data_IF_449148835846
#
_entry.id   IF_449148835846
#
_cell.length_a   1.000
_cell.length_b   1.000
_cell.length_c   1.000
_cell.angle_alpha   90.00
_cell.angle_beta   90.00
_cell.angle_gamma   90.00
#
_symmetry.space_group_name_H-M   'P 1'
#
loop_
_entity.id
_entity.type
_entity.pdbx_description
1 polymer ?
#
# COMPACT_ATOMS: atom_id res chain seq x y z
N UNK A 1 3.02 -15.38 -37.23
CA UNK A 1 3.29 -15.99 -35.74
C UNK A 1 2.74 -15.16 -34.58
N UNK A 2 1.67 -15.64 -33.85
CA UNK A 2 1.24 -14.90 -32.47
C UNK A 2 2.79 -14.11 -32.02
N UNK A 3 2.83 -13.08 -31.90
CA UNK A 3 3.56 -12.39 -31.04
C UNK A 3 3.20 -13.05 -29.24
N UNK A 4 3.87 -13.73 -29.35
CA UNK A 4 3.90 -14.29 -27.50
C UNK A 4 4.29 -12.62 -26.56
N UNK A 5 3.24 -12.15 -26.24
CA UNK A 5 3.16 -11.37 -25.65
C UNK A 5 3.46 -12.30 -24.46
N UNK A 6 4.18 -12.41 -23.95
CA UNK A 6 4.62 -12.47 -22.27
C UNK A 6 3.53 -12.13 -21.20
N UNK A 7 3.15 -12.68 -20.49
CA UNK A 7 1.87 -11.65 -19.46
C UNK A 7 2.57 -10.67 -18.84
N UNK A 8 2.64 -9.67 -19.06
CA UNK A 8 3.65 -8.69 -18.50
C UNK A 8 2.78 -8.40 -16.85
N UNK A 9 2.11 -9.24 -16.86
CA UNK A 9 1.42 -9.26 -14.87
C UNK A 9 2.63 -9.71 -14.29
N UNK A 10 3.55 -8.77 -14.44
CA UNK A 10 5.03 -8.61 -13.13
C UNK A 10 3.98 -7.64 -12.26
N UNK A 11 3.12 -8.50 -11.17
CA UNK A 11 3.23 -8.32 -10.30
C UNK A 11 4.28 -8.77 -9.97
N UNK A 12 5.64 -8.07 -9.61
CA UNK A 12 6.53 -8.49 -8.91
C UNK A 12 6.38 -8.24 -7.45
N UNK A 13 6.83 -9.54 -6.99
CA UNK A 13 6.57 -10.06 -5.14
C UNK A 13 6.72 -8.74 -4.68
N UNK A 14 6.50 -8.22 -3.89
CA UNK A 14 6.46 -7.32 -3.15
C UNK A 14 8.21 -7.86 -2.27
N UNK A 15 8.52 -7.36 -2.78
CA UNK A 15 10.25 -7.58 -1.81
C UNK A 15 9.83 -6.55 -0.27
N UNK A 16 9.40 -7.13 0.31
CA UNK A 16 9.19 -6.22 1.66
C UNK A 16 10.70 -6.35 2.06
N UNK A 17 11.71 -5.76 1.59
CA UNK A 17 13.46 -5.51 1.90
C UNK A 17 13.67 -4.67 3.23
N UNK A 18 12.59 -3.63 3.60
CA UNK A 18 12.93 -2.34 4.19
C UNK A 18 11.75 -2.14 4.99
N UNK A 19 11.43 -1.97 6.36
CA UNK A 19 10.41 -1.95 7.22
C UNK A 19 10.74 -1.21 8.17
N UNK A 20 11.63 -0.32 8.10
CA UNK A 20 12.38 0.83 8.97
C UNK A 20 11.39 1.75 8.89
N UNK A 21 10.68 2.18 7.95
CA UNK A 21 9.70 3.38 7.73
C UNK A 21 8.66 2.76 8.69
N UNK A 22 8.41 1.51 8.24
CA UNK A 22 6.61 0.94 9.21
C UNK A 22 7.25 1.13 11.08
N UNK A 23 8.58 0.69 10.91
CA UNK A 23 8.81 0.78 12.75
C UNK A 23 8.75 2.39 13.18
N UNK A 24 9.18 2.89 11.90
CA UNK A 24 9.24 4.28 12.89
C UNK A 24 8.04 4.70 13.42
N UNK A 25 7.23 4.81 11.68
CA UNK A 25 5.80 4.95 11.76
C UNK A 25 4.60 4.48 13.24
N UNK A 26 5.21 3.20 13.46
CA UNK A 26 4.31 2.62 14.49
C UNK A 26 4.75 3.23 15.48
N UNK A 27 5.97 3.70 15.55
CA UNK A 27 6.78 3.99 17.36
C UNK A 27 6.56 5.58 17.72
N UNK A 28 6.29 6.19 16.42
CA UNK A 28 6.34 7.95 16.55
C UNK A 28 5.24 8.13 17.34
N UNK A 29 5.42 9.28 17.71
CA UNK A 29 4.42 9.99 18.24
C UNK A 29 3.76 11.19 17.69
N UNK A 30 3.79 11.00 16.46
CA UNK A 30 3.47 12.12 15.33
C UNK A 30 2.08 12.44 15.13
N UNK A 31 1.42 13.38 15.34
CA UNK A 31 -0.09 13.54 15.31
C UNK A 31 -0.26 14.56 14.32
N UNK A 32 -0.57 13.92 12.97
CA UNK A 32 -1.23 14.88 12.04
C UNK A 32 -2.62 15.22 11.89
N UNK A 33 -3.20 16.29 11.38
CA UNK A 33 -4.63 16.81 11.50
C UNK A 33 -5.39 16.44 10.30
N UNK A 34 -6.45 16.23 10.00
CA UNK A 34 -7.39 15.78 8.93
C UNK A 34 -6.72 16.43 7.74
N UNK A 35 -6.51 18.23 7.96
CA UNK A 35 -6.01 18.75 6.63
C UNK A 35 -4.51 18.34 6.48
N UNK A 36 -3.86 17.70 7.29
CA UNK A 36 -2.72 17.37 6.81
C UNK A 36 -2.87 16.59 6.09
N UNK A 37 -3.36 15.30 6.66
CA UNK A 37 -3.63 14.01 5.81
C UNK A 37 -4.23 14.41 4.37
N UNK A 38 -5.17 15.19 3.91
CA UNK A 38 -5.92 15.33 3.00
C UNK A 38 -4.97 16.14 2.23
N UNK A 39 -3.67 17.03 2.53
CA UNK A 39 -2.97 17.98 1.49
C UNK A 39 -1.74 16.71 1.52
N UNK A 40 -1.39 15.49 2.23
CA UNK A 40 -0.20 14.46 2.10
C UNK A 40 -0.98 13.92 0.72
N UNK A 41 -2.20 13.43 0.93
CA UNK A 41 -2.66 12.63 -0.46
C UNK A 41 -2.88 13.12 -1.54
N UNK A 42 -2.99 14.29 -1.65
CA UNK A 42 -3.15 15.32 -2.71
C UNK A 42 -4.65 15.86 -2.54
N UNK A 43 -5.54 15.29 -1.72
CA UNK A 43 -6.58 15.92 -1.49
C UNK A 43 -7.23 16.92 -1.14
N UNK A 44 -8.63 18.16 -1.76
CA UNK A 44 -9.11 18.94 -1.62
C UNK A 44 -9.95 18.67 -0.50
N UNK A 45 -10.16 19.72 0.55
CA UNK A 45 -11.47 19.15 1.29
C UNK A 45 -12.59 19.88 1.34
N UNK A 46 -12.61 20.61 0.29
CA UNK A 46 -13.62 21.16 -0.40
C UNK A 46 -14.59 20.68 -1.27
N UNK A 47 -13.73 19.65 -2.15
CA UNK A 47 -14.80 18.92 -3.00
C UNK A 47 -15.26 17.67 -2.77
N UNK A 48 -16.60 17.71 -3.07
CA UNK A 48 -17.47 16.78 -2.15
C UNK A 48 -16.61 15.40 -2.53
N UNK A 49 -16.17 14.97 -3.69
CA UNK A 49 -16.04 13.59 -3.97
C UNK A 49 -14.43 13.61 -3.26
N UNK A 50 -13.60 14.19 -3.47
CA UNK A 50 -12.43 13.85 -2.23
C UNK A 50 -12.81 13.85 -1.10
N UNK A 51 -13.64 14.43 -0.31
CA UNK A 51 -13.96 14.08 1.13
C UNK A 51 -15.15 12.71 0.81
N UNK A 52 -15.60 12.01 -0.17
CA UNK A 52 -16.45 10.72 0.01
C UNK A 52 -15.09 9.50 -0.33
N UNK A 53 -14.19 9.94 -1.18
CA UNK A 53 -13.00 9.13 -1.79
C UNK A 53 -12.07 8.68 -0.21
N UNK A 54 -12.20 9.83 0.77
CA UNK A 54 -11.21 9.77 2.32
C UNK A 54 -12.05 8.94 3.09
N UNK A 55 -14.04 9.31 3.29
CA UNK A 55 -14.29 8.46 4.60
C UNK A 55 -14.46 6.98 3.53
N UNK A 56 -14.46 6.79 2.23
CA UNK A 56 -13.89 5.25 2.00
C UNK A 56 -13.00 4.57 2.55
N UNK A 57 -11.83 5.29 1.81
CA UNK A 57 -10.50 4.86 2.35
C UNK A 57 -10.81 4.77 4.26
N UNK A 58 -10.74 5.52 4.86
CA UNK A 58 -10.83 4.75 6.04
C UNK A 58 -11.97 4.38 6.45
N UNK A 59 -13.19 3.83 5.88
CA UNK A 59 -14.23 2.94 6.17
C UNK A 59 -13.51 1.52 6.09
N UNK A 60 -12.68 1.46 4.61
CA UNK A 60 -11.93 0.18 4.74
C UNK A 60 -10.44 -0.02 6.02
N UNK A 61 -9.87 1.06 6.20
CA UNK A 61 -9.24 1.02 7.12
C UNK A 61 -9.40 0.53 8.67
N UNK A 62 -10.58 0.96 8.93
CA UNK A 62 -11.36 0.51 9.87
C UNK A 62 -11.92 -0.66 9.97
N UNK A 63 -12.44 -1.02 8.71
CA UNK A 63 -12.79 -2.65 8.55
C UNK A 63 -11.55 -4.00 8.78
N UNK A 64 -10.28 -3.34 8.38
CA UNK A 64 -9.06 -3.72 8.09
C UNK A 64 -8.22 -3.95 9.80
N UNK A 65 -9.20 -2.84 10.74
CA UNK A 65 -8.55 -3.11 12.03
C UNK A 65 -9.31 -3.32 12.67
N UNK A 66 -10.71 -3.75 12.37
CA UNK A 66 -11.78 -4.63 13.42
C UNK A 66 -10.96 -5.90 13.14
N UNK A 67 -11.09 -6.46 12.22
CA UNK A 67 -10.82 -7.93 11.68
C UNK A 67 -9.10 -7.96 12.19
N UNK A 68 -7.62 -7.34 11.95
CA UNK A 68 -7.13 -7.46 12.84
C UNK A 68 -7.22 -7.48 14.61
N UNK A 69 -7.63 -6.46 14.86
CA UNK A 69 -8.01 -7.01 16.76
C UNK A 69 -8.37 -8.02 17.20
N UNK A 70 -9.67 -8.70 15.82
CA UNK A 70 -10.17 -9.92 16.22
C UNK A 70 -9.19 -10.76 16.52
N UNK A 71 -8.78 -10.96 15.59
CA UNK A 71 -7.54 -11.93 15.31
C UNK A 71 -6.35 -12.39 16.28
N UNK A 72 -5.94 -11.13 16.70
CA UNK A 72 -4.88 -10.86 17.09
C UNK A 72 -4.57 -10.65 18.83
N UNK A 73 -5.96 -9.77 19.12
CA UNK A 73 -6.49 -9.11 20.75
C UNK A 73 -5.11 -8.74 21.17
N UNK A 74 -4.31 -8.18 20.56
CA UNK A 74 -3.07 -7.23 21.41
C UNK A 74 -3.62 -5.58 21.61
N UNK A 75 -2.70 -5.60 22.31
CA UNK A 75 -3.21 -4.21 23.29
C UNK A 75 -2.50 -2.73 22.24
N UNK A 76 -1.54 -3.59 21.63
CA UNK A 76 -0.91 -2.38 20.65
C UNK A 76 -0.48 -3.08 18.98
N UNK A 77 -0.73 -2.11 18.09
CA UNK A 77 -0.12 -2.79 16.54
C UNK A 77 1.25 -2.61 16.89
N UNK A 78 2.38 -2.03 17.82
CA UNK A 78 3.94 -2.48 17.64
C UNK A 78 4.27 -4.34 17.38
N UNK A 79 2.97 -5.15 18.50
CA UNK A 79 2.97 -6.40 18.89
C UNK A 79 3.25 -6.88 17.28
N UNK A 80 2.45 -6.79 16.54
CA UNK A 80 2.46 -7.15 15.11
C UNK A 80 3.16 -7.53 13.90
N UNK A 81 3.76 -8.19 13.51
CA UNK A 81 5.17 -8.24 12.36
C UNK A 81 4.72 -7.39 11.44
N UNK A 82 5.71 -6.39 11.81
CA UNK A 82 5.93 -4.95 10.70
C UNK A 82 6.05 -5.23 9.18
N UNK A 83 6.36 -6.66 8.57
CA UNK A 83 6.21 -7.10 7.34
C UNK A 83 4.83 -7.47 6.93
N UNK A 84 4.05 -7.32 8.27
CA UNK A 84 2.27 -8.03 7.61
C UNK A 84 1.74 -6.35 7.72
N UNK A 85 1.98 -5.60 8.68
CA UNK A 85 1.75 -4.04 8.90
C UNK A 85 2.18 -3.57 7.44
N UNK A 86 3.01 -3.79 7.18
CA UNK A 86 3.82 -3.24 5.30
C UNK A 86 2.41 -3.81 4.29
N UNK A 87 2.36 -5.57 4.35
CA UNK A 87 1.97 -5.76 3.22
C UNK A 87 0.12 -5.52 3.43
N UNK A 88 -0.38 -5.47 4.09
CA UNK A 88 -1.90 -4.49 4.38
C UNK A 88 -1.21 -3.30 4.39
N UNK A 89 -0.57 -2.51 4.56
CA UNK A 89 -0.34 -1.13 3.76
C UNK A 89 -0.40 -1.11 2.36
N UNK A 90 0.17 -1.73 1.78
CA UNK A 90 0.04 -2.10 0.49
C UNK A 90 -1.17 -2.49 -0.24
N UNK A 91 -1.72 -3.76 0.25
CA UNK A 91 -2.92 -3.88 0.21
C UNK A 91 -4.02 -3.05 0.06
N UNK A 92 -4.03 -2.07 0.72
CA UNK A 92 -4.66 -1.01 0.96
C UNK A 92 -4.58 0.00 -0.02
N UNK A 93 -3.28 0.45 -0.77
CA UNK A 93 -3.02 1.23 -1.16
C UNK A 93 -3.08 0.76 -2.92
N UNK A 94 -3.69 -0.84 -3.10
CA UNK A 94 -3.94 -1.07 -4.25
C UNK A 94 -5.29 -1.10 -4.19
N UNK A 95 -6.30 -1.11 -3.29
CA UNK A 95 -7.72 -0.93 -3.90
C UNK A 95 -8.04 1.08 -4.35
N UNK A 96 -6.81 1.62 -4.09
CA UNK A 96 -6.82 3.14 -4.20
C UNK A 96 -5.24 3.78 -4.85
N UNK A 97 -5.43 2.85 -5.87
CA UNK A 97 -4.06 3.15 -7.25
C UNK A 97 -3.92 4.61 -7.27
N UNK A 98 -5.08 4.70 -7.89
CA UNK A 98 -4.75 6.57 -8.41
C UNK A 98 -4.35 7.57 -7.09
N UNK A 99 -4.58 7.45 -5.80
CA UNK A 99 -4.12 7.90 -5.16
C UNK A 99 -2.69 7.83 -4.34
N UNK A 100 -2.08 6.17 -4.63
CA UNK A 100 -0.81 5.70 -4.34
C UNK A 100 0.55 5.30 -4.88
N UNK A 101 -0.52 5.41 -6.55
CA UNK A 101 0.91 5.11 -7.01
C UNK A 101 0.60 6.16 -8.70
N UNK A 102 2.03 6.52 -8.94
CA UNK A 102 2.26 7.33 -10.25
C UNK A 102 2.57 6.11 -11.51
N UNK A 103 1.80 6.50 -12.46
CA UNK A 103 2.73 5.68 -13.58
C UNK A 103 3.90 6.04 -14.29
N UNK A 104 4.86 5.85 -14.49
CA UNK A 104 5.83 6.08 -14.97
C UNK A 104 6.68 4.97 -16.42
N UNK A 105 7.36 5.92 -17.04
CA UNK A 105 8.03 4.75 -18.05
C UNK A 105 9.50 4.52 -17.94
N UNK A 106 8.98 2.66 -17.57
CA UNK A 106 10.60 2.17 -17.52
C UNK A 106 10.86 1.67 -19.02
N UNK A 107 12.45 2.04 -18.88
CA UNK A 107 12.81 0.97 -20.10
C UNK A 107 13.32 -0.21 -19.59
N UNK A 108 12.58 -1.08 -20.45
CA UNK A 108 12.72 -2.58 -19.81
C UNK A 108 13.50 -3.01 -21.49
N UNK A 109 14.57 -3.94 -20.73
CA UNK A 109 15.26 -4.60 -22.20
C UNK A 109 15.03 -5.79 -22.34
N UNK A 110 14.22 -6.28 -23.50
CA UNK A 110 14.04 -7.44 -23.75
C UNK A 110 14.90 -8.28 -24.79
N UNK A 111 15.19 -9.71 -24.79
CA UNK A 111 15.82 -10.56 -25.25
C UNK A 111 14.92 -10.93 -26.29
N UNK A 112 14.96 -10.53 -27.64
CA UNK A 112 14.03 -10.91 -28.71
C UNK A 112 15.01 -12.03 -29.61
N UNK A 113 14.64 -12.86 -30.26
CA UNK A 113 15.40 -14.32 -30.67
C UNK A 113 15.10 -13.49 -32.66
N UNK A 114 15.46 -13.16 -32.75
CA UNK A 114 15.21 -12.99 -34.85
C UNK A 114 15.84 -14.06 -35.45
N UNK A 115 16.06 -15.05 -34.64
CA UNK A 115 16.17 -16.47 -35.58
C UNK A 115 15.36 -17.01 -36.20
N UNK A 116 15.83 -16.89 -37.74
CA UNK A 116 14.61 -17.38 -39.15
C UNK A 116 14.86 -18.73 -39.09
N UNK A 117 15.88 -19.62 -38.53
CA UNK A 117 16.00 -21.08 -38.82
C UNK A 117 16.65 -21.73 -37.44
N UNK A 118 16.34 -23.26 -36.91
CA UNK A 118 16.59 -23.37 -35.62
C UNK A 118 18.06 -24.06 -35.88
N UNK A 119 18.54 -23.36 -36.75
CA UNK A 119 19.63 -23.75 -36.50
C UNK A 119 21.02 -22.84 -36.78
N UNK A 120 20.51 -21.59 -37.06
CA UNK A 120 20.29 -19.75 -36.64
C UNK A 120 20.35 -19.09 -35.55
N UNK A 121 20.26 -19.04 -33.91
CA UNK A 121 19.94 -18.01 -33.50
C UNK A 121 20.43 -16.72 -33.51
N UNK A 122 20.24 -15.56 -33.27
CA UNK A 122 20.62 -14.59 -33.37
C UNK A 122 19.71 -13.56 -32.41
N UNK A 123 20.27 -13.19 -31.23
CA UNK A 123 19.66 -12.32 -29.96
C UNK A 123 20.13 -10.83 -30.14
N UNK A 124 19.38 -10.26 -30.31
CA UNK A 124 19.12 -8.85 -30.15
C UNK A 124 18.20 -8.26 -28.94
N UNK A 125 18.96 -7.68 -28.25
CA UNK A 125 18.35 -6.78 -26.94
C UNK A 125 17.66 -5.30 -27.35
N UNK A 126 16.29 -5.62 -27.61
CA UNK A 126 15.71 -4.28 -27.37
C UNK A 126 15.24 -3.72 -26.53
N UNK A 127 15.64 -2.15 -26.40
CA UNK A 127 14.54 -1.22 -25.38
C UNK A 127 13.38 -0.79 -25.57
N UNK A 128 12.05 -1.34 -25.27
CA UNK A 128 11.00 -1.00 -24.94
C UNK A 128 10.65 -0.55 -23.81
N UNK A 129 9.87 0.94 -24.00
CA UNK A 129 9.43 1.55 -22.71
C UNK A 129 7.78 0.97 -22.53
N UNK A 130 8.06 1.01 -21.20
CA UNK A 130 6.83 0.08 -20.45
C UNK A 130 6.41 0.88 -19.22
N UNK A 131 5.31 1.21 -19.40
CA UNK A 131 4.59 2.32 -18.17
C UNK A 131 4.26 0.94 -17.01
N UNK A 132 4.92 1.31 -16.09
CA UNK A 132 4.85 0.54 -14.61
C UNK A 132 4.11 1.91 -13.14
N UNK A 133 3.35 1.24 -12.59
CA UNK A 133 2.86 1.74 -11.38
C UNK A 133 4.34 1.77 -10.49
N UNK A 134 5.06 3.16 -9.78
CA UNK A 134 5.62 3.55 -8.63
C UNK A 134 5.03 3.93 -7.88
N UNK A 135 5.39 3.40 -6.14
CA UNK A 135 4.66 3.90 -5.19
C UNK A 135 5.00 5.34 -5.19
N UNK A 136 3.94 6.34 -4.76
CA UNK A 136 4.23 7.34 -4.69
C UNK A 136 5.06 7.71 -3.06
N UNK A 137 4.71 6.75 -1.90
CA UNK A 137 5.15 7.10 -0.70
C UNK A 137 6.17 5.97 -0.57
N UNK A 138 6.93 6.57 0.14
CA UNK A 138 7.80 4.82 0.35
C UNK A 138 7.08 4.08 1.31
N UNK A 139 7.40 2.84 1.64
CA UNK A 139 6.75 1.92 2.20
C UNK A 139 5.09 1.91 2.93
N UNK A 140 4.20 3.01 1.74
CA UNK A 140 2.95 3.00 2.44
C UNK A 140 3.12 3.68 3.23
N UNK A 141 3.88 4.48 4.14
CA UNK A 141 3.94 5.44 5.49
C UNK A 141 2.95 5.63 5.57
N UNK A 142 2.39 6.65 4.91
CA UNK A 142 0.92 7.45 5.10
C UNK A 142 -0.23 5.91 5.55
N UNK A 143 -0.38 5.07 4.75
CA UNK A 143 -1.50 3.92 5.01
C UNK A 143 -1.02 3.32 6.58
N UNK A 144 0.21 3.36 6.72
CA UNK A 144 0.27 2.84 7.97
C UNK A 144 0.56 3.46 9.28
N UNK A 145 0.34 4.83 9.28
CA UNK A 145 0.32 5.58 9.78
C UNK A 145 -1.29 5.86 10.16
N UNK A 146 -2.32 5.63 8.83
CA UNK A 146 -3.71 5.74 9.33
C UNK A 146 -4.09 4.25 10.74
N UNK A 147 -3.24 3.31 9.82
CA UNK A 147 -3.56 2.38 10.44
C UNK A 147 -3.62 2.56 12.01
N UNK A 148 -2.22 2.55 12.19
CA UNK A 148 -1.79 3.01 13.66
C UNK A 148 -2.93 3.55 14.30
N UNK A 149 -2.83 5.12 13.79
CA UNK A 149 -3.88 5.67 14.44
C UNK A 149 -5.56 5.22 14.71
N UNK A 150 -6.04 4.85 13.72
CA UNK A 150 -7.63 3.61 13.95
C UNK A 150 -7.30 2.63 14.69
N UNK A 151 -6.01 2.07 14.74
CA UNK A 151 -5.91 0.89 15.48
C UNK A 151 -6.11 1.41 17.27
N UNK A 152 -5.66 2.83 17.51
CA UNK A 152 -5.42 3.30 19.02
C UNK A 152 -6.28 3.40 19.02
N UNK A 153 -7.53 4.07 18.54
CA UNK A 153 -8.53 4.33 18.73
C UNK A 153 -9.75 3.44 19.26
N UNK A 154 -9.67 2.16 18.24
CA UNK A 154 -10.32 0.15 18.57
C UNK A 154 -10.03 0.26 19.78
N UNK A 155 -8.90 0.69 20.28
CA UNK A 155 -8.38 -0.36 21.82
C UNK A 155 -9.05 0.96 22.41
N UNK A 156 -8.95 1.97 22.56
CA UNK A 156 -9.46 2.98 23.79
C UNK A 156 -11.35 2.73 23.21
N UNK A 157 -11.98 2.52 22.49
CA UNK A 157 -13.38 2.48 22.46
C UNK A 157 -13.24 0.62 23.08
N UNK A 158 -12.73 -0.29 22.79
CA UNK A 158 -12.67 -1.59 23.66
C UNK A 158 -12.48 -1.46 25.27
N UNK A 159 -11.79 -0.61 25.69
CA UNK A 159 -11.21 -0.21 27.39
C UNK A 159 -12.41 0.58 27.65
N UNK A 160 -13.24 1.39 26.93
CA UNK A 160 -14.53 2.09 27.51
C UNK A 160 -15.63 1.21 27.74
N UNK A 161 -15.69 0.62 26.72
CA UNK A 161 -17.07 -0.22 27.20
C UNK A 161 -16.50 -1.59 27.86
N UNK A 162 -15.48 -2.07 28.75
CA UNK A 162 -14.76 -3.07 29.49
C UNK A 162 -15.05 -2.57 30.91
N UNK A 163 -14.94 -1.11 30.65
CA UNK A 163 -14.63 -0.30 32.18
C UNK A 163 -16.21 -0.20 32.55
N UNK A 164 -16.93 0.28 31.58
CA UNK A 164 -18.99 0.42 31.88
C UNK A 164 -19.36 -0.60 32.18
N UNK A 165 -19.34 -2.11 32.03
CA UNK A 165 -20.01 -3.12 32.09
C UNK A 165 -19.64 -3.44 33.88
N UNK A 166 -18.60 -3.06 33.94
CA UNK A 166 -17.86 -2.84 35.89
C UNK A 166 -18.14 -2.30 36.84
N UNK A 167 -19.00 -1.34 36.10
CA UNK A 167 -19.53 0.19 37.14
C UNK A 167 -21.53 -0.59 37.25
#
# INVERSE_FOLDING_TARGET
MPIQVFDFSTEAPFRVNNTALTYLIVHSNLKLTRNHIYKILGLYPKNPFHIELYKSLIRLINSVVHTLFDTIRTCSLSQYPLTNIQYISFMIADEYREIFYVPIIKRVELDINNGVSVLVDKWSTETVPVTVNRSKYNEMWIITYLLKTEFEKAIQQEKEKSTNIKS
#
